data_IF_603608533332
#
_entry.id   IF_603608533332
#
_cell.length_a   1.000
_cell.length_b   1.000
_cell.length_c   1.000
_cell.angle_alpha   90.00
_cell.angle_beta   90.00
_cell.angle_gamma   90.00
#
_symmetry.space_group_name_H-M   'P 1'
#
loop_
_entity.id
_entity.type
_entity.pdbx_description
1 polymer ?
#
# COMPACT_ATOMS: atom_id res chain seq x y z
N UNK A 1 -19.77 13.55 18.23
CA UNK A 1 -19.71 12.52 17.46
C UNK A 1 -18.52 11.59 17.56
N UNK A 2 -19.39 10.87 17.38
CA UNK A 2 -18.60 9.30 17.34
C UNK A 2 -17.84 8.82 16.17
N UNK A 3 -16.96 8.93 15.82
CA UNK A 3 -15.67 8.41 14.94
C UNK A 3 -16.36 7.25 14.36
N UNK A 4 -16.81 7.42 13.51
CA UNK A 4 -17.47 5.31 13.29
C UNK A 4 -16.07 5.19 12.64
N UNK A 5 -15.76 3.51 12.97
CA UNK A 5 -14.62 2.89 12.31
C UNK A 5 -14.14 3.27 10.38
N UNK A 6 -13.22 3.81 10.19
CA UNK A 6 -12.25 3.80 8.81
C UNK A 6 -11.56 2.49 8.53
N UNK A 7 -11.87 2.32 7.26
CA UNK A 7 -11.34 0.89 6.75
C UNK A 7 -10.17 0.61 5.82
N UNK A 8 -10.22 2.21 5.19
CA UNK A 8 -9.32 2.39 4.17
C UNK A 8 -8.46 3.23 4.10
N UNK A 9 -8.55 4.42 5.16
CA UNK A 9 -7.76 5.71 4.65
C UNK A 9 -6.58 5.14 5.41
N UNK A 10 -6.02 4.75 6.31
CA UNK A 10 -4.88 3.83 6.66
C UNK A 10 -3.89 3.76 6.11
N UNK A 11 -4.53 2.04 5.17
CA UNK A 11 -3.54 1.68 4.33
C UNK A 11 -3.25 2.39 2.88
N UNK A 12 -4.49 2.96 2.37
CA UNK A 12 -4.19 3.97 1.05
C UNK A 12 -3.14 5.18 1.23
N UNK A 13 -3.04 5.49 2.34
CA UNK A 13 -1.95 6.25 2.77
C UNK A 13 -0.71 5.49 2.39
N UNK A 14 -0.28 4.70 2.78
CA UNK A 14 0.74 3.48 2.91
C UNK A 14 1.60 3.33 1.00
N UNK A 15 0.17 3.13 0.64
CA UNK A 15 -0.07 2.52 -0.81
C UNK A 15 0.04 4.16 -1.63
N UNK A 16 -0.14 5.17 -1.19
CA UNK A 16 0.34 6.52 -2.55
C UNK A 16 1.37 6.94 -2.37
N UNK A 17 1.95 6.44 -0.18
CA UNK A 17 3.13 7.34 -0.92
C UNK A 17 4.43 5.79 -1.42
N UNK A 18 3.81 4.96 -1.40
CA UNK A 18 5.07 3.66 -1.94
C UNK A 18 4.90 3.98 -3.83
N UNK A 19 3.51 4.39 -4.47
CA UNK A 19 3.25 4.53 -5.63
C UNK A 19 3.86 5.87 -6.20
N UNK A 20 3.83 7.00 -4.84
CA UNK A 20 4.58 8.17 -5.58
C UNK A 20 6.06 8.01 -5.62
N UNK A 21 6.54 7.16 -4.44
CA UNK A 21 8.36 6.86 -4.54
C UNK A 21 8.14 6.23 -5.88
N UNK A 22 8.07 4.83 -6.45
CA UNK A 22 8.03 4.26 -7.60
C UNK A 22 8.22 5.16 -8.69
N UNK A 23 6.86 5.58 -8.84
CA UNK A 23 7.08 6.77 -9.91
C UNK A 23 8.20 8.02 -9.82
N UNK A 24 8.74 8.52 -8.84
CA UNK A 24 9.82 9.26 -8.99
C UNK A 24 11.33 8.55 -8.82
N UNK A 25 11.18 7.20 -8.48
CA UNK A 25 12.36 6.07 -8.81
C UNK A 25 12.42 6.07 -10.02
N UNK A 26 11.08 5.71 -10.83
CA UNK A 26 11.04 4.74 -12.23
C UNK A 26 11.90 5.53 -13.23
N UNK A 27 11.20 7.06 -12.93
CA UNK A 27 11.55 8.26 -13.77
C UNK A 27 12.76 8.74 -13.63
N UNK A 28 14.17 8.24 -13.00
CA UNK A 28 15.31 8.35 -12.90
C UNK A 28 16.04 6.77 -12.81
N UNK A 29 15.41 5.55 -13.20
CA UNK A 29 16.40 4.62 -13.82
C UNK A 29 17.27 4.58 -15.11
N UNK A 30 18.18 4.55 -14.64
CA UNK A 30 19.02 4.37 -16.03
C UNK A 30 18.77 2.66 -16.61
N UNK A 31 17.55 2.33 -17.96
CA UNK A 31 17.64 1.14 -17.98
C UNK A 31 18.61 0.46 -18.84
N UNK A 32 19.70 1.12 -19.28
CA UNK A 32 20.87 0.89 -19.85
C UNK A 32 22.05 0.15 -19.02
N UNK A 33 21.45 0.09 -17.30
CA UNK A 33 22.86 0.09 -16.57
C UNK A 33 21.39 -1.03 -15.66
N UNK A 34 22.11 -2.95 -15.48
CA UNK A 34 21.46 -3.81 -14.91
C UNK A 34 21.20 -3.21 -13.83
N UNK A 35 21.97 -2.67 -12.31
CA UNK A 35 21.98 -2.82 -11.18
C UNK A 35 20.79 -1.67 -11.03
N UNK A 36 20.49 -0.99 -12.10
CA UNK A 36 19.14 0.29 -12.13
C UNK A 36 18.51 -0.59 -12.41
N UNK A 37 17.84 -1.20 -12.88
CA UNK A 37 16.85 -2.38 -13.45
C UNK A 37 16.28 -3.34 -11.92
N UNK A 38 17.54 -3.67 -11.27
CA UNK A 38 17.05 -4.62 -10.11
C UNK A 38 16.76 -4.05 -9.40
N UNK A 39 17.17 -2.63 -9.10
CA UNK A 39 16.90 -1.77 -8.36
C UNK A 39 15.16 -1.67 -8.83
N UNK A 40 14.52 -1.00 -9.15
CA UNK A 40 13.62 -1.62 -9.81
C UNK A 40 12.03 -2.37 -9.69
N UNK A 41 13.01 -3.52 -10.28
CA UNK A 41 12.39 -4.63 -10.03
C UNK A 41 11.71 -5.34 -8.84
N UNK A 42 12.92 -4.81 -7.82
CA UNK A 42 12.66 -5.33 -6.56
C UNK A 42 11.58 -4.37 -6.03
N UNK A 43 11.46 -3.18 -6.74
CA UNK A 43 10.62 -2.28 -5.88
C UNK A 43 9.50 -2.64 -5.99
N UNK A 44 9.39 -2.94 -7.69
CA UNK A 44 8.45 -3.52 -7.82
C UNK A 44 7.82 -4.76 -7.62
N UNK A 45 8.02 -5.55 -7.06
CA UNK A 45 8.17 -6.88 -6.70
C UNK A 45 7.54 -7.09 -5.05
N UNK A 46 8.06 -5.99 -4.52
CA UNK A 46 7.95 -5.65 -3.11
C UNK A 46 6.36 -5.14 -3.10
N UNK A 47 5.80 -4.35 -4.29
CA UNK A 47 4.95 -3.39 -3.94
C UNK A 47 3.41 -4.39 -4.59
N UNK A 48 4.38 -5.55 -5.39
CA UNK A 48 3.04 -6.16 -5.76
C UNK A 48 2.65 -6.98 -5.07
N UNK A 49 3.28 -7.89 -3.88
CA UNK A 49 3.29 -8.58 -2.95
C UNK A 49 2.49 -7.26 -1.70
N UNK A 50 2.17 -6.26 -1.77
CA UNK A 50 1.82 -5.85 -0.36
C UNK A 50 0.36 -5.03 -1.52
N UNK A 51 0.03 -5.46 -2.88
CA UNK A 51 -1.14 -5.01 -3.21
C UNK A 51 -1.93 -6.27 -3.32
N UNK A 52 -0.86 -7.94 -3.53
CA UNK A 52 -1.92 -8.89 -3.50
C UNK A 52 -2.81 -9.32 -1.84
N UNK A 53 -1.68 -9.26 -1.16
CA UNK A 53 -2.23 -8.88 0.43
C UNK A 53 -3.07 -7.96 0.69
N UNK A 54 -3.20 -6.63 0.41
CA UNK A 54 -4.17 -5.72 0.98
C UNK A 54 -5.86 -6.68 0.20
N UNK A 55 -5.82 -6.69 -0.86
CA UNK A 55 -7.05 -6.76 -2.17
C UNK A 55 -7.47 -8.65 -1.28
N UNK A 56 -6.78 -9.03 -1.09
CA UNK A 56 -6.97 -10.66 -0.21
C UNK A 56 -7.86 -9.94 0.95
N UNK A 57 -7.12 -9.29 1.90
CA UNK A 57 -7.96 -8.63 3.28
C UNK A 57 -8.68 -8.00 2.65
N UNK A 58 -8.89 -7.09 1.90
CA UNK A 58 -10.50 -6.39 1.73
C UNK A 58 -11.81 -7.55 1.22
N UNK A 59 -11.33 -8.28 -0.09
CA UNK A 59 -12.32 -8.96 0.02
C UNK A 59 -12.75 -10.13 0.88
N UNK A 60 -11.79 -10.70 1.30
CA UNK A 60 -11.95 -11.36 3.06
C UNK A 60 -12.61 -10.74 3.80
N UNK A 61 -12.52 -9.66 4.20
CA UNK A 61 -12.53 -8.91 5.69
C UNK A 61 -13.57 -7.68 5.10
N UNK A 62 -13.75 -6.97 4.33
CA UNK A 62 -14.12 -5.98 4.11
C UNK A 62 -15.64 -5.94 2.88
N UNK A 63 -15.41 -6.54 1.85
CA UNK A 63 -16.53 -6.82 0.82
C UNK A 63 -17.57 -7.47 1.12
N UNK A 64 -17.72 -8.54 2.40
CA UNK A 64 -18.34 -9.39 2.49
C UNK A 64 -19.64 -8.52 3.19
N UNK A 65 -18.98 -7.42 3.79
CA UNK A 65 -19.80 -6.21 4.55
C UNK A 65 -21.05 -5.53 3.79
N UNK A 66 -20.73 -4.92 2.56
CA UNK A 66 -21.36 -4.79 1.11
C UNK A 66 -22.09 -5.47 0.63
N UNK A 67 -21.69 -6.44 0.38
CA UNK A 67 -22.25 -8.24 -0.35
C UNK A 67 -23.27 -9.01 0.37
N UNK A 68 -23.38 -8.73 1.52
CA UNK A 68 -24.32 -9.18 2.41
C UNK A 68 -25.85 -7.85 2.25
N UNK A 69 -25.83 -6.89 2.29
CA UNK A 69 -26.22 -5.58 2.25
C UNK A 69 -27.16 -5.77 0.66
N UNK A 70 -26.06 -5.56 -0.09
CA UNK A 70 -26.48 -5.46 -1.53
C UNK A 70 -25.43 -6.33 -2.22
N UNK A 71 -26.81 -6.91 -2.78
CA UNK A 71 -26.22 -8.56 -3.40
C UNK A 71 -25.83 -8.08 -5.00
N UNK A 72 -24.15 -8.73 -4.49
CA UNK A 72 -23.26 -7.92 -6.11
C UNK A 72 -22.81 -6.91 -5.47
N UNK A 73 -23.00 -6.50 -4.44
CA UNK A 73 -22.19 -4.56 -4.30
C UNK A 73 -20.63 -4.44 -3.89
N UNK A 74 -20.24 -5.71 -4.06
CA UNK A 74 -18.38 -5.43 -4.82
C UNK A 74 -18.26 -5.69 -5.91
N UNK A 75 -19.07 -6.10 -6.51
CA UNK A 75 -18.23 -6.72 -7.93
C UNK A 75 -17.67 -5.89 -8.17
N UNK A 76 -18.17 -4.89 -8.70
CA UNK A 76 -17.20 -3.83 -9.50
C UNK A 76 -16.05 -3.34 -8.94
N UNK A 77 -16.03 -3.80 -7.30
CA UNK A 77 -14.49 -3.51 -6.90
C UNK A 77 -13.41 -4.88 -6.84
N UNK A 78 -14.18 -5.77 -6.73
CA UNK A 78 -12.99 -6.79 -7.30
C UNK A 78 -12.84 -7.12 -8.65
N UNK A 79 -13.38 -6.94 -9.38
CA UNK A 79 -13.14 -6.54 -10.90
C UNK A 79 -12.11 -5.73 -11.11
N UNK A 80 -12.46 -4.57 -10.25
CA UNK A 80 -11.08 -3.29 -10.49
C UNK A 80 -9.75 -4.03 -9.89
N UNK A 81 -9.74 -4.77 -8.62
CA UNK A 81 -9.03 -4.83 -8.32
C UNK A 81 -8.32 -6.26 -8.83
N UNK A 82 -8.59 -7.26 -10.17
CA UNK A 82 -8.67 -8.03 -10.82
C UNK A 82 -7.65 -7.24 -11.85
N UNK A 83 -8.44 -6.16 -12.27
CA UNK A 83 -7.97 -5.43 -13.59
C UNK A 83 -6.40 -4.17 -13.04
N UNK A 84 -6.61 -4.07 -12.03
CA UNK A 84 -4.99 -3.25 -11.27
C UNK A 84 -3.83 -4.35 -11.08
N UNK A 85 -4.38 -5.86 -10.49
CA UNK A 85 -3.48 -6.78 -10.49
C UNK A 85 -2.86 -6.76 -12.01
N UNK A 86 -3.30 -7.54 -13.04
CA UNK A 86 -3.17 -7.77 -13.93
C UNK A 86 -2.18 -6.62 -15.15
N UNK A 87 -2.67 -5.51 -14.83
CA UNK A 87 -2.25 -4.27 -15.26
C UNK A 87 -0.95 -4.39 -14.69
N UNK A 88 -0.46 -4.61 -13.24
CA UNK A 88 0.91 -4.75 -12.81
C UNK A 88 1.57 -5.41 -12.76
N UNK A 89 1.35 -7.07 -12.84
CA UNK A 89 2.10 -7.97 -13.55
C UNK A 89 2.37 -7.91 -15.24
N UNK A 90 1.78 -7.34 -15.56
CA UNK A 90 1.83 -6.77 -17.51
C UNK A 90 3.18 -5.47 -17.09
N UNK A 91 3.32 -5.45 -16.14
CA UNK A 91 4.73 -3.75 -15.93
C UNK A 91 5.99 -4.90 -15.52
N UNK A 92 5.37 -5.71 -14.39
CA UNK A 92 6.77 -6.66 -13.89
C UNK A 92 7.40 -7.03 -15.40
N UNK A 93 6.45 -7.85 -16.08
CA UNK A 93 6.67 -8.64 -17.15
C UNK A 93 7.49 -7.81 -18.16
N UNK A 94 6.90 -6.72 -18.55
CA UNK A 94 7.66 -5.52 -19.40
C UNK A 94 8.92 -5.16 -18.48
N UNK A 95 9.32 -5.18 -17.53
CA UNK A 95 10.30 -5.21 -16.98
C UNK A 95 11.81 -5.94 -17.12
N UNK A 96 10.92 -7.69 -17.33
CA UNK A 96 11.49 -8.52 -17.46
C UNK A 96 12.36 -8.74 -19.19
N UNK A 97 11.30 -8.15 -19.62
CA UNK A 97 11.81 -8.30 -21.68
C UNK A 97 12.78 -7.09 -21.35
N UNK A 98 12.41 -5.89 -20.66
CA UNK A 98 13.67 -4.85 -20.84
C UNK A 98 15.58 -5.01 -19.94
N UNK A 99 14.89 -6.02 -18.93
CA UNK A 99 16.04 -7.06 -18.75
C UNK A 99 17.03 -7.89 -19.46
N UNK A 100 15.95 -8.23 -20.39
CA UNK A 100 16.58 -9.67 -21.03
C UNK A 100 17.22 -8.86 -22.30
N UNK A 101 16.95 -7.32 -22.63
CA UNK A 101 17.91 -6.62 -24.21
C UNK A 101 19.41 -6.62 -23.36
N UNK A 102 20.19 -6.89 -24.61
CA UNK A 102 21.65 -6.06 -24.21
C UNK A 102 21.42 -4.45 -24.05
N UNK A 103 22.33 -4.03 -23.08
CA UNK A 103 22.55 -3.33 -22.99
C UNK A 103 23.16 -2.24 -23.90
N UNK A 104 22.95 -2.27 -25.02
CA UNK A 104 23.72 -1.46 -26.16
C UNK A 104 22.18 -1.43 -27.77
N UNK A 105 21.34 -2.41 -26.95
CA UNK A 105 20.04 -2.53 -27.26
C UNK A 105 19.32 -0.69 -27.91
N UNK A 106 19.36 -0.54 -29.45
CA UNK A 106 19.50 0.58 -30.32
C UNK A 106 17.96 1.83 -29.71
N UNK A 107 17.35 0.88 -29.35
CA UNK A 107 15.62 1.00 -28.68
C UNK A 107 15.39 0.92 -27.23
N UNK A 108 16.40 0.80 -26.29
CA UNK A 108 16.10 0.39 -25.49
C UNK A 108 15.50 1.72 -24.48
N UNK A 109 16.23 2.85 -24.67
CA UNK A 109 15.55 4.27 -24.43
C UNK A 109 14.38 4.77 -24.36
N UNK A 110 13.82 3.80 -25.72
CA UNK A 110 12.37 4.04 -25.91
C UNK A 110 11.44 3.19 -25.34
N UNK A 111 11.91 1.84 -25.09
CA UNK A 111 11.15 1.04 -24.48
C UNK A 111 10.53 1.49 -22.65
N UNK A 112 12.21 1.90 -22.18
CA UNK A 112 11.96 2.10 -20.85
C UNK A 112 11.52 3.49 -20.43
N UNK A 113 11.40 4.38 -21.44
CA UNK A 113 10.25 5.61 -21.63
C UNK A 113 8.45 5.10 -21.57
N UNK A 114 8.60 3.79 -22.21
CA UNK A 114 7.03 3.39 -22.14
C UNK A 114 6.97 2.90 -20.94
N UNK A 115 7.64 1.68 -20.26
CA UNK A 115 7.53 1.31 -19.18
C UNK A 115 7.19 2.26 -17.81
N UNK A 116 8.26 3.34 -17.79
CA UNK A 116 7.95 4.29 -16.95
C UNK A 116 6.51 5.13 -17.17
N UNK A 117 5.92 5.21 -18.90
CA UNK A 117 4.55 5.62 -18.50
C UNK A 117 3.41 4.76 -18.40
N UNK A 118 3.65 3.17 -18.49
CA UNK A 118 2.87 2.54 -18.05
C UNK A 118 2.50 2.18 -16.70
N UNK A 119 3.42 2.42 -16.00
CA UNK A 119 3.44 2.74 -14.37
C UNK A 119 2.55 4.22 -14.09
N UNK A 120 2.75 4.81 -14.31
CA UNK A 120 2.26 5.93 -14.32
C UNK A 120 0.31 5.60 -14.72
N UNK A 121 0.14 5.15 -15.85
CA UNK A 121 -0.97 5.16 -16.23
C UNK A 121 -1.68 3.60 -15.05
N UNK A 122 -1.17 2.85 -14.47
CA UNK A 122 -1.60 2.30 -13.82
C UNK A 122 -1.67 2.86 -12.61
N UNK A 123 -0.83 3.45 -11.78
CA UNK A 123 -1.10 4.56 -11.21
C UNK A 123 -1.87 5.63 -10.77
N UNK A 124 -2.40 6.41 -11.99
CA UNK A 124 -3.60 6.67 -11.98
C UNK A 124 -4.74 6.18 -12.28
N UNK A 125 -4.95 5.27 -12.41
CA UNK A 125 -6.05 3.96 -12.52
C UNK A 125 -6.26 3.77 -11.16
N UNK A 126 -5.46 3.10 -10.66
CA UNK A 126 -4.99 3.05 -8.50
C UNK A 126 -5.60 3.47 -7.93
N UNK A 127 -5.02 5.29 -8.04
CA UNK A 127 -5.33 6.49 -7.36
C UNK A 127 -6.78 6.52 -7.35
N UNK A 128 -7.77 6.26 -8.51
CA UNK A 128 -9.16 6.04 -8.53
C UNK A 128 -9.75 5.66 -7.97
N UNK A 129 -9.14 3.79 -7.98
CA UNK A 129 -9.97 2.92 -7.59
C UNK A 129 -9.73 3.42 -5.76
N UNK A 130 -9.01 3.66 -5.68
CA UNK A 130 -8.85 4.02 -3.88
C UNK A 130 -9.39 4.97 -3.58
N UNK A 131 -9.57 6.44 -4.38
CA UNK A 131 -10.74 7.22 -4.13
C UNK A 131 -12.21 6.91 -4.33
N UNK A 132 -12.67 6.10 -5.23
CA UNK A 132 -13.71 5.10 -5.09
C UNK A 132 -14.43 4.57 -3.91
N UNK A 133 -13.26 3.72 -2.99
CA UNK A 133 -13.59 3.06 -1.75
C UNK A 133 -13.53 4.21 -0.66
N UNK A 134 -12.92 5.18 -0.23
CA UNK A 134 -13.02 6.37 0.67
C UNK A 134 -13.85 7.09 0.57
N UNK A 135 -14.58 7.46 -0.89
CA UNK A 135 -15.46 8.47 -0.97
C UNK A 135 -16.95 8.01 -1.22
N UNK A 136 -16.79 6.50 -1.40
CA UNK A 136 -18.09 6.19 -2.56
C UNK A 136 -18.70 4.79 -1.07
N UNK A 137 -17.77 4.18 -1.34
CA UNK A 137 -17.71 2.67 -0.14
C UNK A 137 -17.83 3.03 1.42
N UNK A 138 -16.40 3.43 2.05
CA UNK A 138 -16.68 3.90 3.05
C UNK A 138 -17.71 4.70 3.69
N UNK A 139 -18.75 5.65 3.36
CA UNK A 139 -19.81 6.19 3.60
C UNK A 139 -20.67 5.00 3.25
N UNK A 140 -21.20 4.29 2.34
CA UNK A 140 -22.01 3.01 2.24
C UNK A 140 -21.83 1.87 3.14
N UNK A 141 -20.64 1.66 3.62
CA UNK A 141 -20.24 0.99 5.01
C UNK A 141 -20.78 1.47 6.21
N UNK A 142 -20.66 2.64 6.58
CA UNK A 142 -21.14 3.29 7.75
C UNK A 142 -22.68 3.51 7.94
N UNK A 143 -23.19 3.51 6.74
CA UNK A 143 -25.05 3.34 6.59
C UNK A 143 -25.04 2.25 6.79
N UNK A 144 -24.41 1.09 6.41
CA UNK A 144 -25.04 -0.33 5.87
C UNK A 144 -24.89 -1.11 7.24
N UNK A 145 -23.65 -0.84 7.50
CA UNK A 145 -23.20 -2.32 8.86
C UNK A 145 -22.85 -1.03 10.41
N UNK A 146 -22.85 -1.69 11.03
CA UNK A 146 -22.87 -1.44 12.58
C UNK A 146 -21.42 -1.44 13.11
N UNK A 147 -21.40 -0.64 14.11
CA UNK A 147 -19.96 -0.54 14.59
C UNK A 147 -18.68 -1.58 14.86
N UNK A 148 -19.57 -2.86 15.23
CA UNK A 148 -19.24 -4.00 16.40
C UNK A 148 -18.81 -4.58 14.54
N UNK A 149 -19.49 -4.39 13.38
CA UNK A 149 -19.23 -5.25 12.05
C UNK A 149 -17.85 -4.55 11.79
N UNK A 150 -17.90 -2.99 11.78
CA UNK A 150 -16.77 -2.23 11.36
C UNK A 150 -15.53 -2.66 11.74
N UNK A 151 -15.59 -2.75 13.20
CA UNK A 151 -14.47 -3.04 14.23
C UNK A 151 -14.04 -4.65 14.10
N UNK A 152 -14.83 -5.20 13.65
CA UNK A 152 -14.74 -7.05 13.19
C UNK A 152 -13.88 -7.14 11.99
N UNK A 153 -14.39 -6.26 10.82
CA UNK A 153 -13.90 -5.96 9.62
C UNK A 153 -12.26 -5.53 9.92
N UNK A 154 -11.78 -4.75 10.61
CA UNK A 154 -10.61 -4.02 10.35
C UNK A 154 -9.56 -4.93 10.93
N UNK A 155 -10.52 -5.65 12.30
CA UNK A 155 -9.55 -6.24 13.28
C UNK A 155 -9.40 -8.16 12.02
N UNK A 156 -10.09 -8.41 11.27
CA UNK A 156 -9.74 -9.57 10.07
C UNK A 156 -9.16 -8.87 9.32
N UNK A 157 -8.89 -7.72 8.98
CA UNK A 157 -8.15 -7.08 8.17
C UNK A 157 -6.62 -6.70 8.39
N UNK A 158 -6.71 -6.46 9.83
CA UNK A 158 -5.41 -6.60 10.76
C UNK A 158 -4.96 -7.40 10.92
N UNK A 159 -5.64 -8.88 10.86
CA UNK A 159 -5.09 -10.68 11.13
C UNK A 159 -3.99 -10.55 9.88
N UNK A 160 -5.04 -10.50 8.71
CA UNK A 160 -4.89 -11.07 7.49
C UNK A 160 -3.18 -10.61 7.35
N UNK A 161 -2.85 -9.29 7.77
CA UNK A 161 -1.68 -8.71 7.81
C UNK A 161 -0.70 -8.73 8.25
N UNK A 162 -1.13 -9.92 9.25
CA UNK A 162 0.23 -10.37 10.38
C UNK A 162 0.70 -11.58 9.69
N UNK A 163 -0.11 -12.28 9.18
CA UNK A 163 0.20 -13.83 8.87
C UNK A 163 1.19 -13.34 7.58
N UNK A 164 1.66 -12.39 7.10
CA UNK A 164 2.50 -12.13 6.08
C UNK A 164 3.76 -12.11 6.59
N UNK A 165 5.12 -12.45 5.53
CA UNK A 165 6.72 -12.59 6.01
C UNK A 165 6.83 -11.86 6.35
N UNK A 166 8.04 -12.01 7.64
CA UNK A 166 9.00 -10.73 8.20
C UNK A 166 9.52 -9.48 7.03
N UNK A 167 9.56 -9.84 5.72
CA UNK A 167 10.16 -8.74 4.80
C UNK A 167 8.98 -7.81 4.37
N UNK A 168 7.63 -8.86 3.95
CA UNK A 168 6.20 -8.02 3.37
C UNK A 168 5.97 -6.88 4.94
N UNK A 169 5.98 -7.42 6.09
CA UNK A 169 5.60 -6.62 7.33
C UNK A 169 7.08 -5.37 7.18
N UNK A 170 7.92 -5.60 6.85
CA UNK A 170 9.04 -4.43 6.74
C UNK A 170 8.92 -4.02 5.80
N UNK A 171 8.55 -4.16 4.75
CA UNK A 171 8.26 -3.41 3.37
C UNK A 171 6.87 -2.41 3.71
N UNK A 172 5.95 -2.84 4.23
CA UNK A 172 4.46 -2.45 4.98
C UNK A 172 5.16 -1.10 5.66
N UNK A 173 5.67 -1.34 6.64
CA UNK A 173 6.21 -0.56 8.03
C UNK A 173 7.16 0.73 6.80
N UNK A 174 7.73 -0.01 6.18
CA UNK A 174 8.59 1.53 5.48
C UNK A 174 7.59 2.22 4.26
N UNK A 175 6.20 1.73 4.01
CA UNK A 175 5.61 2.67 3.29
C UNK A 175 4.58 3.49 4.52
N UNK A 176 3.96 2.62 5.35
CA UNK A 176 3.08 3.32 6.38
C UNK A 176 4.05 4.45 7.20
N UNK A 177 5.10 4.17 7.85
CA UNK A 177 5.71 5.50 8.63
C UNK A 177 6.18 6.43 8.25
N UNK A 178 5.99 6.80 6.61
CA UNK A 178 6.56 8.35 6.22
C UNK A 178 5.00 8.69 6.00
N UNK A 179 3.99 7.91 5.67
CA UNK A 179 2.95 8.19 4.71
C UNK A 179 1.83 8.59 6.53
N UNK A 180 2.17 8.03 7.59
CA UNK A 180 1.21 8.66 9.15
C UNK A 180 1.51 10.09 9.54
N UNK A 181 0.60 10.37 10.04
CA UNK A 181 0.48 11.50 10.50
C UNK A 181 1.07 10.95 12.07
N UNK A 182 1.38 12.25 13.30
CA UNK A 182 2.03 11.64 14.37
C UNK A 182 0.43 11.28 15.17
N UNK A 183 -1.44 11.83 15.05
CA UNK A 183 -1.26 10.92 15.99
C UNK A 183 -2.19 8.97 15.49
N UNK A 184 -1.68 8.90 14.11
CA UNK A 184 -1.76 8.04 13.47
C UNK A 184 0.06 6.61 13.82
N UNK A 185 0.53 7.64 14.04
CA UNK A 185 1.95 6.90 14.20
C UNK A 185 1.89 6.35 15.89
N UNK A 186 1.06 7.01 16.22
CA UNK A 186 0.98 6.83 18.01
C UNK A 186 0.16 5.24 17.92
N UNK A 187 -0.84 5.62 17.50
CA UNK A 187 -1.84 4.05 17.05
C UNK A 187 -1.03 3.01 16.47
N UNK A 188 0.01 3.48 15.98
CA UNK A 188 0.92 2.12 15.12
C UNK A 188 2.01 1.46 16.27
N UNK A 189 2.40 2.33 16.98
CA UNK A 189 3.08 2.17 18.17
C UNK A 189 2.39 1.51 19.10
N UNK A 190 1.42 2.08 19.38
CA UNK A 190 0.47 1.68 21.02
C UNK A 190 0.10 -0.05 20.25
N UNK A 191 -0.09 -0.53 18.67
CA UNK A 191 -0.33 -1.67 18.54
C UNK A 191 0.60 -2.46 18.49
N UNK A 192 1.71 -1.84 18.02
CA UNK A 192 2.79 -2.64 18.47
C UNK A 192 3.63 -3.19 19.37
N UNK A 193 2.21 -2.63 20.97
CA UNK A 193 2.80 -2.86 22.15
C UNK A 193 3.15 -4.80 22.28
N UNK A 194 2.07 -5.31 21.75
CA UNK A 194 1.77 -6.44 21.57
C UNK A 194 2.69 -7.27 20.28
N UNK A 195 3.38 -6.67 19.79
CA UNK A 195 4.18 -7.66 19.02
C UNK A 195 5.14 -7.96 18.92
N UNK A 196 5.55 -9.03 18.04
CA UNK A 196 7.59 -9.51 18.42
C UNK A 196 8.21 -8.50 18.83
N UNK A 197 9.23 -8.89 19.51
CA UNK A 197 10.39 -8.06 19.48
C UNK A 197 10.84 -7.10 18.19
N UNK A 198 11.16 -8.02 17.72
CA UNK A 198 11.92 -7.60 16.42
C UNK A 198 11.42 -6.65 15.09
N UNK A 199 9.86 -6.76 15.46
CA UNK A 199 8.77 -6.01 14.62
C UNK A 199 8.80 -4.32 15.36
N UNK A 200 9.13 -4.10 16.77
CA UNK A 200 8.80 -3.06 17.07
C UNK A 200 10.22 -2.25 17.36
N UNK A 201 11.27 -3.26 16.80
CA UNK A 201 13.04 -2.82 17.01
C UNK A 201 12.67 -1.86 14.96
N UNK A 202 12.32 -2.59 14.73
CA UNK A 202 12.21 -1.88 13.42
C UNK A 202 11.34 -0.96 13.23
N UNK A 203 9.89 -0.87 13.87
CA UNK A 203 9.14 0.18 13.52
C UNK A 203 10.31 1.83 14.80
N UNK A 204 10.73 1.20 15.51
CA UNK A 204 11.71 2.78 15.58
C UNK A 204 12.93 2.69 14.98
N UNK A 205 13.76 2.16 14.43
CA UNK A 205 14.10 2.37 13.53
C UNK A 205 13.80 2.96 12.52
N UNK A 206 13.20 2.41 11.46
CA UNK A 206 12.44 2.92 10.83
C UNK A 206 12.23 4.03 11.15
N UNK A 207 11.28 4.74 12.19
CA UNK A 207 10.89 6.38 12.70
C UNK A 207 11.93 7.11 12.99
N UNK A 208 13.11 6.37 13.21
CA UNK A 208 14.20 7.56 13.56
C UNK A 208 14.89 8.05 12.25
N UNK A 209 14.69 6.68 11.31
CA UNK A 209 15.57 7.24 9.90
C UNK A 209 14.80 7.63 9.02
N UNK A 210 13.67 7.85 9.26
CA UNK A 210 12.62 8.61 7.80
C UNK A 210 11.95 9.89 8.07
N UNK A 211 11.57 9.66 9.54
CA UNK A 211 10.98 11.44 10.42
C UNK A 211 12.11 12.30 10.41
N UNK A 212 12.05 13.15 10.36
CA UNK A 212 12.62 14.61 10.51
C UNK A 212 12.99 14.30 12.44
N UNK A 213 13.47 15.54 12.84
CA UNK A 213 13.47 15.50 14.11
C UNK A 213 11.84 16.28 15.00
N UNK A 214 11.80 16.89 13.62
CA UNK A 214 10.31 18.07 14.14
C UNK A 214 9.35 16.65 14.16
N UNK A 215 8.69 16.36 13.38
CA UNK A 215 8.20 14.77 13.12
C UNK A 215 8.06 13.61 14.67
N UNK A 216 9.22 13.57 14.73
CA UNK A 216 9.46 12.80 15.75
C UNK A 216 9.26 13.34 17.51
N UNK A 217 9.73 14.78 17.11
CA UNK A 217 9.27 15.32 18.47
C UNK A 217 7.58 15.56 18.93
N UNK A 218 6.94 15.73 17.58
CA UNK A 218 5.55 15.71 17.37
C UNK A 218 4.94 14.17 17.77
N UNK A 219 5.29 13.20 17.60
CA UNK A 219 4.74 11.97 17.83
C UNK A 219 5.13 11.39 19.21
N UNK A 220 6.31 12.13 19.94
CA UNK A 220 6.40 11.57 21.41
C UNK A 220 5.71 12.51 22.32
N UNK A 221 5.03 13.81 21.78
CA UNK A 221 4.31 14.95 22.27
C UNK A 221 2.77 14.23 22.59
N UNK A 222 2.69 13.05 21.83
CA UNK A 222 1.13 12.08 21.36
C UNK A 222 1.25 11.47 22.35
N UNK A 223 2.39 10.44 22.80
CA UNK A 223 2.46 10.16 23.72
C UNK A 223 1.96 10.67 25.27
N UNK A 224 2.73 11.68 25.28
CA UNK A 224 2.84 12.79 26.86
C UNK A 224 1.55 13.46 27.03
N UNK A 225 0.77 13.69 25.80
CA UNK A 225 -0.55 13.94 26.52
C UNK A 225 -1.54 13.15 27.07
N UNK A 226 -1.15 11.91 26.95
CA UNK A 226 -2.16 11.12 28.13
C UNK A 226 -2.82 11.67 29.73
#
# INVERSE_FOLDING_TARGET
MVRQTDLYTSIHKAHRYALYTMAIQAGRTDYSEESSLERLNDLLAAFREQLRIHIEAEETFIHPLLSRRIPGGARDLEEEHRLHSEQFENLINHLEEIRALPEDFERLGEIGLEHYRALNRFIAGYLAHLDREEEDIQPALWRLATEDELLGALGGYLSGMRDITPEDAGYLLKIMVPAYDPDELRTVFERAEGAPKEAREMLYALTESMLSTKELAAVKKRFEER
#
